data_IF_750730181495
#
_entry.id   IF_750730181495
#
_cell.length_a   1.000
_cell.length_b   1.000
_cell.length_c   1.000
_cell.angle_alpha   90.00
_cell.angle_beta   90.00
_cell.angle_gamma   90.00
#
_symmetry.space_group_name_H-M   'P 1'
#
loop_
_entity.id
_entity.type
_entity.pdbx_description
1 polymer ?
#
# COMPACT_ATOMS: atom_id res chain seq x y z
N UNK A 1 19.52 -16.43 -1.38
CA UNK A 1 17.97 -16.64 -1.87
C UNK A 1 17.76 -17.65 -2.00
N UNK A 2 18.28 -19.03 -2.54
CA UNK A 2 17.65 -20.60 -2.30
C UNK A 2 17.35 -21.24 -0.95
N UNK A 3 18.49 -21.09 -0.13
CA UNK A 3 18.54 -21.41 1.27
C UNK A 3 17.59 -20.58 1.92
N UNK A 4 17.01 -19.02 1.84
CA UNK A 4 16.14 -18.39 2.69
C UNK A 4 14.88 -18.81 2.15
N UNK A 5 14.34 -18.66 0.71
CA UNK A 5 13.28 -19.41 0.20
C UNK A 5 12.91 -20.66 0.61
N UNK A 6 13.64 -21.62 0.32
CA UNK A 6 13.43 -22.67 0.99
C UNK A 6 13.19 -23.35 2.80
N UNK A 7 13.42 -22.16 3.37
CA UNK A 7 13.38 -21.97 4.43
C UNK A 7 12.14 -21.95 5.01
N UNK A 8 11.69 -20.52 4.37
CA UNK A 8 10.51 -19.48 4.38
C UNK A 8 9.28 -20.48 3.45
N UNK A 9 9.82 -20.68 3.08
CA UNK A 9 8.42 -21.98 1.49
C UNK A 9 9.31 -23.47 1.38
N UNK A 10 8.97 -24.22 2.47
CA UNK A 10 9.13 -25.10 2.46
C UNK A 10 7.98 -26.53 1.37
N UNK A 11 7.20 -26.20 1.66
CA UNK A 11 6.31 -26.67 0.55
C UNK A 11 6.73 -26.34 -0.90
N UNK A 12 7.32 -25.13 -1.41
CA UNK A 12 7.56 -24.97 -2.84
C UNK A 12 8.56 -26.31 -2.72
N UNK A 13 9.27 -26.61 -2.15
CA UNK A 13 9.90 -27.50 -2.96
C UNK A 13 11.15 -27.31 -3.92
N UNK A 14 11.53 -25.95 -3.64
CA UNK A 14 12.13 -24.86 -4.92
C UNK A 14 13.55 -25.46 -4.16
N UNK A 15 14.56 -26.52 -4.61
CA UNK A 15 15.91 -27.14 -4.57
C UNK A 15 16.73 -26.41 -5.55
N UNK A 16 16.68 -26.35 -7.08
CA UNK A 16 17.23 -26.33 -7.92
C UNK A 16 17.03 -24.58 -8.43
N UNK A 17 18.39 -23.82 -8.57
CA UNK A 17 18.77 -22.86 -8.59
C UNK A 17 18.45 -22.59 -10.21
N UNK A 18 18.64 -24.06 -11.46
CA UNK A 18 18.13 -23.75 -12.75
C UNK A 18 16.80 -23.24 -12.80
N UNK A 19 15.81 -23.86 -11.99
CA UNK A 19 14.53 -23.62 -12.60
C UNK A 19 14.13 -22.09 -11.57
N UNK A 20 14.72 -21.43 -11.60
CA UNK A 20 14.63 -20.17 -10.73
C UNK A 20 15.37 -18.85 -11.73
N UNK A 21 16.08 -20.10 -12.55
CA UNK A 21 16.70 -19.09 -14.26
C UNK A 21 15.86 -19.07 -15.06
N UNK A 22 15.12 -20.37 -15.49
CA UNK A 22 14.14 -20.52 -16.43
C UNK A 22 12.62 -19.65 -16.11
N UNK A 23 12.98 -19.25 -14.67
CA UNK A 23 11.17 -18.79 -13.85
C UNK A 23 11.51 -17.15 -14.63
N UNK A 24 13.01 -17.38 -14.10
CA UNK A 24 13.38 -15.13 -14.95
C UNK A 24 13.42 -14.67 -15.99
N UNK A 25 13.78 -16.43 -17.02
CA UNK A 25 14.08 -15.94 -18.35
C UNK A 25 12.74 -15.67 -18.81
N UNK A 26 11.83 -16.36 -18.34
CA UNK A 26 10.15 -16.50 -18.76
C UNK A 26 9.63 -15.32 -18.26
N UNK A 27 9.73 -14.50 -16.88
CA UNK A 27 9.20 -13.49 -16.53
C UNK A 27 10.24 -12.52 -17.30
N UNK A 28 11.26 -12.19 -17.56
CA UNK A 28 11.64 -11.19 -18.75
C UNK A 28 11.43 -11.48 -20.31
N UNK A 29 11.33 -12.51 -20.42
CA UNK A 29 9.86 -12.68 -22.10
C UNK A 29 8.64 -11.78 -21.86
N UNK A 30 8.14 -12.33 -20.63
CA UNK A 30 6.54 -12.29 -20.39
C UNK A 30 6.58 -10.42 -20.34
N UNK A 31 7.39 -9.83 -19.70
CA UNK A 31 7.38 -8.20 -19.68
C UNK A 31 8.00 -7.80 -20.74
N UNK A 32 8.68 -8.39 -22.14
CA UNK A 32 9.17 -7.94 -23.10
C UNK A 32 10.22 -7.08 -23.04
N UNK A 33 10.98 -7.14 -22.16
CA UNK A 33 12.17 -6.71 -21.09
C UNK A 33 11.63 -4.99 -20.83
N UNK A 34 10.72 -5.09 -20.59
CA UNK A 34 10.20 -3.69 -19.72
C UNK A 34 9.95 -3.45 -18.20
N UNK A 35 11.62 -3.48 -17.70
CA UNK A 35 11.95 -3.46 -16.42
C UNK A 35 11.81 -2.37 -15.56
N UNK A 36 11.21 -1.18 -15.81
CA UNK A 36 11.31 -0.06 -15.35
C UNK A 36 10.53 0.30 -15.15
N UNK A 37 10.20 0.49 -14.04
CA UNK A 37 8.73 0.98 -13.03
C UNK A 37 8.81 2.42 -12.74
N UNK A 38 8.30 3.45 -12.81
CA UNK A 38 8.05 4.67 -12.02
C UNK A 38 7.10 5.09 -10.49
N UNK A 39 7.51 4.72 -9.31
CA UNK A 39 7.03 4.38 -8.35
C UNK A 39 6.69 5.88 -7.66
N UNK A 40 5.50 6.14 -6.32
CA UNK A 40 4.98 7.00 -6.07
C UNK A 40 5.90 8.10 -5.35
N UNK A 41 6.75 7.26 -5.02
CA UNK A 41 7.68 7.67 -3.50
C UNK A 41 8.04 9.38 -4.16
N UNK A 42 8.50 9.10 -5.52
CA UNK A 42 9.23 10.52 -5.72
C UNK A 42 8.60 11.60 -6.08
N UNK A 43 7.10 11.44 -6.51
CA UNK A 43 6.13 12.54 -6.45
C UNK A 43 5.57 12.55 -5.14
N UNK A 44 6.08 11.74 -3.79
CA UNK A 44 5.33 11.98 -2.29
C UNK A 44 6.33 13.29 -1.85
N UNK A 45 7.72 12.97 -2.39
CA UNK A 45 8.96 13.71 -1.41
C UNK A 45 9.04 14.89 -2.36
N UNK A 46 8.21 15.39 -3.80
CA UNK A 46 8.11 16.58 -4.54
C UNK A 46 6.83 17.04 -3.92
N UNK A 47 6.05 16.67 -3.24
CA UNK A 47 5.03 17.12 -2.69
C UNK A 47 4.74 17.47 -1.19
N UNK A 48 5.33 16.98 -0.50
CA UNK A 48 5.71 17.21 0.93
C UNK A 48 5.71 18.50 1.27
N UNK A 49 6.88 19.15 0.46
CA UNK A 49 7.52 20.45 0.26
C UNK A 49 6.27 21.44 0.26
N UNK A 50 5.50 21.37 -0.54
CA UNK A 50 4.25 21.79 -1.17
C UNK A 50 3.11 22.00 -0.13
N UNK A 51 2.61 20.49 -0.14
CA UNK A 51 1.45 20.66 0.61
C UNK A 51 1.89 21.02 2.32
N UNK A 52 3.60 21.47 2.85
CA UNK A 52 3.56 21.46 3.83
C UNK A 52 3.25 20.53 5.47
N UNK A 53 3.30 19.25 4.44
CA UNK A 53 3.28 17.66 5.45
C UNK A 53 4.15 17.83 6.79
N UNK A 54 3.57 17.21 7.72
CA UNK A 54 4.67 16.52 8.84
C UNK A 54 4.89 15.98 8.92
N UNK A 55 6.32 15.51 9.38
CA UNK A 55 7.26 14.03 9.29
C UNK A 55 5.57 12.82 9.58
N UNK A 56 4.58 13.33 10.38
CA UNK A 56 3.84 11.70 10.50
C UNK A 56 3.03 11.79 9.46
N UNK A 57 2.23 13.14 8.90
CA UNK A 57 1.56 12.73 7.73
C UNK A 57 2.70 12.12 6.50
N UNK A 58 3.68 12.23 6.57
CA UNK A 58 4.34 11.86 5.42
C UNK A 58 5.16 10.55 5.32
N UNK A 59 5.14 10.01 6.87
CA UNK A 59 5.10 8.63 7.25
C UNK A 59 3.95 7.69 6.91
N UNK A 60 2.77 8.62 7.18
CA UNK A 60 1.68 7.74 7.13
C UNK A 60 1.17 7.60 5.47
N UNK A 61 1.60 8.83 4.66
CA UNK A 61 1.20 8.82 3.52
C UNK A 61 2.07 7.57 2.69
N UNK A 62 3.75 7.01 3.28
CA UNK A 62 4.50 6.34 2.79
C UNK A 62 3.88 5.16 2.94
N UNK A 63 3.24 4.43 4.05
CA UNK A 63 2.83 3.27 4.57
C UNK A 63 1.48 3.14 3.60
N UNK A 64 0.60 3.98 3.20
CA UNK A 64 -0.65 3.67 2.20
C UNK A 64 -0.19 3.77 0.81
N UNK A 65 0.71 4.45 0.38
CA UNK A 65 1.55 4.18 -0.70
C UNK A 65 1.88 2.50 -0.99
N UNK A 66 2.75 1.95 0.31
CA UNK A 66 3.07 0.68 0.33
C UNK A 66 1.74 -0.21 -0.13
N UNK A 67 1.08 0.48 0.69
CA UNK A 67 -0.22 -0.56 1.26
C UNK A 67 -0.88 -0.73 -0.60
N UNK A 68 -0.92 0.18 -1.21
CA UNK A 68 -1.75 0.27 -2.80
C UNK A 68 -0.68 -0.93 -3.24
N UNK A 69 0.07 -1.44 -3.38
CA UNK A 69 0.65 -2.93 -4.08
C UNK A 69 0.16 -3.64 -3.94
N UNK A 70 -0.78 -3.71 -2.60
CA UNK A 70 -1.76 -4.99 -2.41
C UNK A 70 -2.88 -4.67 -3.42
N UNK A 71 -3.05 -4.02 -4.15
CA UNK A 71 -4.04 -3.43 -5.35
C UNK A 71 -3.46 -3.37 -6.96
N UNK A 72 -4.19 -3.12 -7.80
CA UNK A 72 -4.06 -3.36 -8.74
C UNK A 72 -3.67 -1.52 -9.36
N UNK A 73 -4.27 -0.88 -8.33
CA UNK A 73 -3.43 0.54 -8.92
C UNK A 73 -2.58 1.12 -9.64
N UNK A 74 -1.48 0.37 -9.39
CA UNK A 74 0.12 1.01 -9.74
C UNK A 74 -0.04 0.58 -11.51
N UNK A 75 -0.90 -0.31 -11.55
CA UNK A 75 -1.03 -0.89 -13.02
C UNK A 75 -2.88 0.33 -14.11
N UNK A 76 -3.31 0.42 -13.32
CA UNK A 76 -4.15 1.33 -13.57
C UNK A 76 -3.89 2.98 -13.97
N UNK A 77 -3.39 3.50 -12.81
CA UNK A 77 -3.39 5.12 -12.41
C UNK A 77 -1.43 5.57 -12.80
N UNK A 78 -1.50 6.29 -13.00
CA UNK A 78 0.32 7.28 -12.52
C UNK A 78 0.24 7.41 -11.48
N UNK A 79 2.25 7.36 -11.19
CA UNK A 79 2.79 7.21 -9.64
C UNK A 79 1.82 8.59 -9.32
N UNK A 80 2.18 9.66 -9.76
CA UNK A 80 1.49 11.14 -9.25
C UNK A 80 0.14 11.32 -8.72
N UNK A 81 -0.79 10.52 -9.12
CA UNK A 81 -2.33 10.16 -8.84
C UNK A 81 -1.98 9.52 -7.61
N UNK A 82 -1.59 8.72 -7.46
CA UNK A 82 -1.55 7.81 -6.38
C UNK A 82 -0.52 8.19 -5.40
N UNK A 83 0.38 9.19 -5.12
CA UNK A 83 0.68 9.68 -4.39
C UNK A 83 0.01 11.17 -3.93
N UNK A 84 -1.10 11.44 -5.02
CA UNK A 84 -1.76 12.85 -4.67
C UNK A 84 -2.72 11.91 -3.34
N UNK A 85 -3.45 10.29 -3.72
CA UNK A 85 -4.75 9.93 -3.06
C UNK A 85 -3.76 9.89 -1.66
N UNK A 86 -2.77 8.76 -1.72
CA UNK A 86 -1.95 8.59 -0.40
C UNK A 86 -1.75 9.73 0.54
N UNK A 87 -1.70 11.01 -0.09
CA UNK A 87 -1.11 12.09 0.69
C UNK A 87 -3.13 12.65 0.98
N UNK A 88 -3.75 12.84 0.67
CA UNK A 88 -5.32 12.99 0.83
C UNK A 88 -6.14 12.41 1.43
N UNK A 89 -5.41 10.85 1.89
CA UNK A 89 -5.93 9.83 2.63
C UNK A 89 -5.12 10.33 4.38
N UNK A 90 -3.90 10.51 4.13
CA UNK A 90 -3.13 11.13 5.26
C UNK A 90 -3.32 11.77 5.84
N UNK A 91 -3.85 12.95 4.80
CA UNK A 91 -4.27 14.26 5.69
C UNK A 91 -6.15 14.11 6.48
N UNK A 92 -6.07 13.56 5.93
CA UNK A 92 -7.87 13.26 6.47
C UNK A 92 -8.20 12.34 7.22
N UNK A 93 -7.22 10.92 7.47
CA UNK A 93 -7.29 10.15 8.10
C UNK A 93 -6.42 10.79 9.56
N UNK A 94 -6.56 11.51 9.96
CA UNK A 94 -5.38 11.88 11.35
C UNK A 94 -6.63 11.36 12.56
N UNK A 95 -5.45 10.76 13.34
CA UNK A 95 -5.91 10.07 14.21
C UNK A 95 -6.56 11.08 15.30
N UNK A 96 -8.07 11.83 14.92
CA UNK A 96 -8.69 12.72 16.41
C UNK A 96 -8.72 11.68 17.58
N UNK A 97 -7.67 13.10 17.88
CA UNK A 97 -7.49 12.83 20.04
C UNK A 97 -6.73 11.77 19.89
N UNK A 98 -4.88 11.86 20.56
CA UNK A 98 -4.25 11.54 21.29
C UNK A 98 -4.38 12.14 22.42
N UNK A 99 -5.34 11.82 23.56
CA UNK A 99 -5.66 12.12 24.76
C UNK A 99 -3.95 12.65 25.34
N UNK A 100 -3.63 13.83 26.29
CA UNK A 100 -2.58 13.94 26.74
C UNK A 100 -2.38 12.99 27.81
N UNK A 101 -1.51 11.74 27.12
CA UNK A 101 -0.66 10.94 28.50
C UNK A 101 -0.34 9.53 27.72
N UNK A 102 -0.36 8.99 26.22
CA UNK A 102 0.68 8.34 25.98
C UNK A 102 1.42 8.80 24.85
N UNK A 103 3.19 8.88 25.47
CA UNK A 103 4.08 8.82 24.60
C UNK A 103 4.04 7.43 24.17
N UNK A 104 4.29 7.06 23.03
CA UNK A 104 4.87 5.85 22.74
C UNK A 104 5.86 6.24 21.64
N UNK A 105 6.86 5.54 22.61
CA UNK A 105 8.24 5.58 22.04
C UNK A 105 8.44 5.18 20.58
N UNK A 106 9.20 6.24 20.24
CA UNK A 106 10.23 5.99 18.73
C UNK A 106 11.06 4.76 18.74
N UNK A 107 10.42 3.60 18.41
CA UNK A 107 11.34 2.25 17.79
C UNK A 107 10.81 1.84 16.69
N UNK A 108 11.79 1.86 16.09
CA UNK A 108 11.53 1.12 14.75
C UNK A 108 11.02 -0.32 14.93
N UNK A 109 9.83 -0.53 14.76
CA UNK A 109 9.58 -1.99 14.06
C UNK A 109 8.40 -1.49 13.15
N UNK A 110 8.10 -1.52 11.89
CA UNK A 110 6.94 -1.55 11.29
C UNK A 110 6.00 -3.11 12.14
N UNK A 111 4.95 -2.78 12.43
CA UNK A 111 3.85 -3.46 13.14
C UNK A 111 2.66 -3.07 12.45
N UNK A 112 2.01 -4.47 12.20
CA UNK A 112 1.21 -4.56 11.05
C UNK A 112 -0.38 -4.20 11.91
N UNK A 113 -0.03 -3.76 13.27
CA UNK A 113 -0.86 -3.10 14.16
C UNK A 113 -1.22 -1.93 14.11
N UNK A 114 -0.25 -1.07 13.23
CA UNK A 114 -0.78 0.17 12.75
C UNK A 114 -1.93 0.24 11.70
N UNK A 115 -1.48 -0.42 10.87
CA UNK A 115 -2.33 -0.69 9.43
C UNK A 115 -3.89 -0.97 10.06
N UNK A 116 -4.45 -1.87 10.93
CA UNK A 116 -5.42 -1.78 11.58
C UNK A 116 -6.31 -0.95 12.04
N UNK A 117 -5.34 0.04 12.85
CA UNK A 117 -5.87 1.10 13.77
C UNK A 117 -5.84 2.29 12.49
N UNK A 118 -5.00 2.60 11.32
CA UNK A 118 -5.42 3.19 9.61
C UNK A 118 -6.76 2.72 9.46
N UNK A 119 -7.34 1.76 9.29
CA UNK A 119 -8.45 1.03 8.77
C UNK A 119 -10.12 1.51 9.38
N UNK A 120 -9.59 1.77 10.78
CA UNK A 120 -11.08 2.18 12.09
C UNK A 120 -10.94 3.50 11.64
N UNK A 121 -9.54 4.52 11.15
CA UNK A 121 -9.94 5.73 10.70
C UNK A 121 -10.30 6.14 9.68
N UNK A 122 -10.08 5.03 8.72
CA UNK A 122 -11.04 5.65 7.43
C UNK A 122 -11.95 5.49 7.12
N UNK A 123 -12.57 4.95 7.99
CA UNK A 123 -14.46 5.13 8.13
C UNK A 123 -14.44 5.80 9.24
N UNK A 124 -13.88 6.19 10.19
CA UNK A 124 -14.15 7.84 11.06
C UNK A 124 -13.41 8.78 10.12
N UNK A 125 -12.61 8.61 9.43
CA UNK A 125 -12.01 9.90 9.00
C UNK A 125 -12.90 11.31 8.25
N UNK A 126 -14.00 10.60 7.78
CA UNK A 126 -14.71 11.71 7.22
C UNK A 126 -15.82 12.17 8.07
N UNK A 127 -15.36 12.09 9.91
CA UNK A 127 -15.99 12.79 10.57
C UNK A 127 -14.78 13.82 11.18
N UNK A 128 -13.58 13.62 10.45
CA UNK A 128 -12.72 14.36 10.89
C UNK A 128 -12.17 15.65 9.72
N UNK A 129 -13.17 15.59 8.95
CA UNK A 129 -12.65 17.03 7.46
C UNK A 129 -13.11 17.70 8.74
N UNK A 130 -13.66 18.40 9.65
CA UNK A 130 -13.42 19.63 10.20
C UNK A 130 -11.96 19.62 11.32
N UNK A 131 -11.40 18.81 11.24
CA UNK A 131 -9.91 19.13 11.87
C UNK A 131 -8.90 19.20 11.25
N UNK A 132 -9.70 18.49 9.32
CA UNK A 132 -8.41 18.50 7.97
C UNK A 132 -8.30 20.11 8.22
N UNK A 133 -8.60 20.76 8.01
CA UNK A 133 -8.52 22.24 8.69
C UNK A 133 -7.92 23.15 7.37
N UNK A 134 -6.74 23.99 7.84
CA UNK A 134 -6.34 24.90 6.51
C UNK A 134 -5.17 23.70 5.32
N UNK A 135 -5.18 22.28 5.93
CA UNK A 135 -4.21 21.75 5.07
C UNK A 135 -4.83 21.08 3.75
N UNK A 136 -5.88 20.75 4.53
CA UNK A 136 -7.07 20.25 3.53
C UNK A 136 -7.70 21.36 2.17
N UNK A 137 -7.46 22.24 2.99
CA UNK A 137 -8.22 23.32 1.94
C UNK A 137 -7.12 23.74 0.69
N UNK A 138 -6.10 23.62 1.67
CA UNK A 138 -4.78 24.07 0.64
C UNK A 138 -4.50 23.01 -0.50
N UNK A 139 -5.30 21.77 -0.30
CA UNK A 139 -4.64 20.77 -0.81
C UNK A 139 -5.77 20.45 -2.36
N UNK A 140 -7.24 21.13 -1.46
CA UNK A 140 -8.29 21.01 -2.62
C UNK A 140 -8.04 22.41 -3.25
N UNK A 141 -7.68 23.23 -3.06
CA UNK A 141 -7.55 24.79 -4.16
C UNK A 141 -6.06 24.47 -4.87
N UNK A 142 -5.13 23.54 -4.51
CA UNK A 142 -4.22 23.28 -5.22
C UNK A 142 -4.85 22.27 -6.29
N UNK A 143 -5.41 21.03 -5.97
CA UNK A 143 -6.13 20.15 -6.97
C UNK A 143 -7.10 20.94 -7.70
N UNK A 144 -7.55 21.72 -7.69
CA UNK A 144 -8.87 23.00 -8.42
C UNK A 144 -7.88 23.55 -9.48
N UNK A 145 -6.47 24.02 -9.30
CA UNK A 145 -5.94 24.18 -10.09
C UNK A 145 -4.71 23.65 -10.86
N UNK A 146 -4.92 22.57 -10.08
CA UNK A 146 -4.39 21.32 -11.16
C UNK A 146 -5.50 20.85 -12.40
N UNK A 147 -4.29 20.56 -12.98
CA UNK A 147 -5.00 19.67 -14.35
C UNK A 147 -4.64 17.82 -14.13
N UNK A 148 -4.93 17.57 -12.78
CA UNK A 148 -4.92 16.29 -12.01
C UNK A 148 -6.16 16.02 -12.50
N UNK A 149 -6.17 14.93 -12.88
CA UNK A 149 -7.53 13.86 -13.13
C UNK A 149 -8.36 13.42 -11.21
N UNK A 150 -9.57 14.22 -11.32
CA UNK A 150 -10.63 14.34 -9.64
C UNK A 150 -11.12 13.00 -10.05
N UNK A 151 -10.96 12.40 -10.79
CA UNK A 151 -12.10 10.98 -10.97
C UNK A 151 -11.43 10.02 -10.38
N UNK A 152 -10.18 10.25 -11.12
CA UNK A 152 -9.04 9.04 -11.05
C UNK A 152 -8.40 8.83 -9.67
N UNK A 153 -8.43 10.17 -9.20
CA UNK A 153 -8.04 10.28 -7.57
C UNK A 153 -9.16 9.84 -6.61
N UNK A 154 -10.86 9.86 -6.96
CA UNK A 154 -11.97 9.53 -6.31
C UNK A 154 -11.54 7.56 -6.16
N UNK A 155 -11.56 7.58 -7.37
CA UNK A 155 -11.45 5.95 -7.78
C UNK A 155 -10.44 5.23 -7.27
N UNK A 156 -9.73 5.31 -7.18
CA UNK A 156 -8.06 5.07 -6.55
C UNK A 156 -8.24 5.26 -5.02
N UNK A 157 -9.12 6.17 -4.16
CA UNK A 157 -9.51 6.79 -3.41
C UNK A 157 -10.48 5.46 -2.66
N UNK A 158 -11.63 4.80 -3.28
CA UNK A 158 -12.45 3.87 -3.11
C UNK A 158 -12.11 2.51 -3.17
N UNK A 159 -10.58 2.38 -4.48
CA UNK A 159 -10.11 0.82 -3.82
C UNK A 159 -8.99 1.19 -3.00
N UNK A 160 -8.73 2.12 -1.79
CA UNK A 160 -7.90 1.68 -1.00
C UNK A 160 -8.92 1.89 -0.05
N UNK A 161 -10.36 2.60 0.32
CA UNK A 161 -10.82 1.98 0.89
C UNK A 161 -11.26 0.51 1.12
N UNK A 162 -11.59 -0.09 -0.11
CA UNK A 162 -12.34 -1.31 -0.36
C UNK A 162 -11.10 -2.44 -0.01
N UNK A 163 -9.51 -2.01 -0.23
CA UNK A 163 -8.51 -2.75 0.01
C UNK A 163 -8.67 -2.83 1.85
N UNK A 164 -8.70 -2.13 2.84
CA UNK A 164 -8.62 -1.80 3.74
C UNK A 164 -10.25 -2.37 4.57
N UNK A 165 -10.95 -2.80 4.01
CA UNK A 165 -12.28 -3.04 4.61
C UNK A 165 -11.94 -5.03 4.18
N UNK A 166 -11.87 -5.14 3.36
CA UNK A 166 -11.19 -6.34 3.06
C UNK A 166 -10.10 -7.28 3.88
N UNK A 167 -8.86 -6.11 4.22
CA UNK A 167 -7.76 -6.35 5.06
C UNK A 167 -8.11 -7.46 6.39
N UNK A 168 -9.58 -6.36 7.31
CA UNK A 168 -10.16 -6.78 8.13
C UNK A 168 -10.46 -8.11 8.64
N UNK A 169 -10.93 -8.91 7.71
CA UNK A 169 -11.76 -9.91 7.30
C UNK A 169 -10.75 -10.87 6.92
N UNK A 170 -9.68 -10.86 6.54
CA UNK A 170 -8.43 -11.21 6.12
C UNK A 170 -7.86 -12.63 6.72
N UNK A 171 -7.65 -13.58 6.62
CA UNK A 171 -6.89 -14.54 6.99
C UNK A 171 -5.97 -15.52 6.48
N UNK A 172 -4.98 -15.46 6.80
CA UNK A 172 -3.27 -15.75 6.39
C UNK A 172 -3.36 -17.53 6.41
N UNK A 173 -3.99 -17.60 7.79
CA UNK A 173 -4.12 -19.31 7.67
C UNK A 173 -4.87 -20.08 6.67
N UNK A 174 -6.26 -19.59 6.66
CA UNK A 174 -7.38 -19.72 5.91
C UNK A 174 -6.66 -19.94 4.55
N UNK A 175 -6.18 -18.70 3.71
CA UNK A 175 -5.25 -18.38 2.44
C UNK A 175 -4.09 -19.73 2.26
N UNK A 176 -3.01 -19.62 3.31
CA UNK A 176 -2.50 -21.17 3.07
C UNK A 176 -2.96 -22.02 3.06
N UNK A 177 -3.82 -22.72 4.20
CA UNK A 177 -4.42 -24.11 3.90
C UNK A 177 -5.19 -24.70 2.54
N UNK A 178 -6.14 -23.30 2.17
CA UNK A 178 -5.99 -23.74 0.53
C UNK A 178 -4.95 -23.66 -0.44
N UNK A 179 -4.11 -23.04 -0.09
CA UNK A 179 -2.73 -23.12 -1.64
C UNK A 179 -2.07 -24.26 -0.91
N UNK A 180 -1.84 -24.82 0.04
CA UNK A 180 -1.48 -26.07 0.52
C UNK A 180 -1.82 -27.54 -0.31
N UNK A 181 -3.10 -27.23 0.04
CA UNK A 181 -4.42 -28.13 -0.59
C UNK A 181 -3.86 -28.50 -1.91
N UNK A 182 -4.32 -27.22 -2.81
CA UNK A 182 -4.01 -27.28 -4.02
C UNK A 182 -3.30 -27.73 -4.85
N UNK A 183 -1.75 -27.57 -3.72
CA UNK A 183 -0.67 -27.99 -4.55
C UNK A 183 -0.49 -29.64 -4.26
N UNK A 184 -1.32 -29.96 -3.05
CA UNK A 184 -1.02 -31.50 -2.82
C UNK A 184 -1.61 -32.02 -3.84
N UNK A 185 -3.06 -31.46 -4.28
CA UNK A 185 -3.78 -32.23 -5.56
C UNK A 185 -2.99 -32.06 -6.89
N UNK A 186 -2.51 -30.94 -7.31
CA UNK A 186 -1.51 -31.16 -8.00
C UNK A 186 -0.13 -31.98 -8.22
N UNK A 187 0.39 -32.22 -7.33
CA UNK A 187 1.04 -33.18 -7.07
C UNK A 187 1.09 -34.86 -7.46
N UNK A 188 -0.15 -35.03 -6.67
CA UNK A 188 -0.98 -36.69 -7.19
C UNK A 188 -1.94 -36.63 -8.49
N UNK A 189 -1.61 -35.44 -9.30
CA UNK A 189 -2.30 -35.72 -11.01
C UNK A 189 -1.20 -35.58 -11.66
N UNK A 190 0.15 -35.90 -11.40
CA UNK A 190 1.50 -36.61 -12.29
C UNK A 190 2.05 -37.57 -11.89
#
# INVERSE_FOLDING_TARGET
MLGEAARQWPELGVTETSKIGECEFAMISTLQSQLICFHPYRSLAELQGIFGLTTEESNLAHSIINDCYNTDLPLLYPPHVIAITAIFLAVVLRPAVQPPGLQAHASSSSSPAMAASAAQNVLAGFAGLKQAGPKLGKLIDWLAESKVDMEAIVDATQEMVSLYEVWESYSERVCKDAISKFMREMSMNK
#
